data_IF_610696637489
#
_entry.id   IF_610696637489
#
_cell.length_a   1.000
_cell.length_b   1.000
_cell.length_c   1.000
_cell.angle_alpha   90.00
_cell.angle_beta   90.00
_cell.angle_gamma   90.00
#
_symmetry.space_group_name_H-M   'P 1'
#
loop_
_entity.id
_entity.type
_entity.pdbx_description
1 polymer ?
#
# COMPACT_ATOMS: atom_id res chain seq x y z
N UNK A 1 14.44 -22.01 -9.87
CA UNK A 1 13.30 -20.66 -9.75
C UNK A 1 13.73 -19.91 -8.09
N UNK A 2 14.15 -18.44 -8.15
CA UNK A 2 14.56 -17.96 -6.91
C UNK A 2 12.92 -16.96 -6.75
N UNK A 3 12.75 -17.18 -5.65
CA UNK A 3 12.08 -16.35 -5.12
C UNK A 3 11.98 -15.14 -5.03
N UNK A 4 11.85 -14.33 -5.58
CA UNK A 4 12.20 -12.62 -6.19
C UNK A 4 11.11 -12.00 -4.89
N UNK A 5 11.17 -12.57 -3.59
CA UNK A 5 10.33 -11.78 -2.28
C UNK A 5 10.72 -10.14 -2.76
N UNK A 6 9.43 -9.57 -3.24
CA UNK A 6 9.45 -8.22 -3.10
C UNK A 6 9.80 -7.64 -1.98
N UNK A 7 10.54 -6.65 -1.69
CA UNK A 7 10.89 -5.58 -0.53
C UNK A 7 9.84 -5.21 -0.07
N UNK A 8 8.46 -5.17 -0.83
CA UNK A 8 7.15 -4.95 -0.30
C UNK A 8 6.09 -6.34 0.56
N UNK A 9 7.25 -7.28 0.21
CA UNK A 9 6.69 -8.71 1.04
C UNK A 9 7.29 -8.38 2.48
N UNK A 10 7.99 -7.55 2.85
CA UNK A 10 8.33 -7.38 4.29
C UNK A 10 7.32 -8.02 5.46
N UNK A 11 7.00 -8.54 6.26
CA UNK A 11 6.14 -8.08 7.31
C UNK A 11 5.25 -7.00 8.07
N UNK A 12 6.50 -5.92 8.20
CA UNK A 12 6.19 -4.87 8.52
C UNK A 12 5.28 -3.88 7.41
N UNK A 13 5.83 -3.99 6.22
CA UNK A 13 5.16 -2.74 5.36
C UNK A 13 3.79 -3.75 4.96
N UNK A 14 3.72 -4.81 4.92
CA UNK A 14 2.44 -5.64 4.72
C UNK A 14 1.22 -4.94 6.06
N UNK A 15 1.60 -5.09 7.52
CA UNK A 15 0.99 -5.03 8.46
C UNK A 15 0.42 -3.11 8.13
N UNK A 16 1.55 -2.63 8.02
CA UNK A 16 1.67 -1.18 7.66
C UNK A 16 0.26 -0.87 6.58
N UNK A 17 0.37 -1.28 5.33
CA UNK A 17 -0.39 -1.34 3.93
C UNK A 17 -1.72 -1.89 5.23
N UNK A 18 -1.99 -3.11 5.62
CA UNK A 18 -3.57 -3.68 6.16
C UNK A 18 -4.14 -2.78 6.92
N UNK A 19 -3.41 -1.87 7.88
CA UNK A 19 -3.57 -0.44 9.13
C UNK A 19 -4.18 0.33 8.06
N UNK A 20 -3.60 0.89 7.45
CA UNK A 20 -3.86 1.93 6.26
C UNK A 20 -5.36 1.78 5.28
N UNK A 21 -5.20 0.16 5.31
CA UNK A 21 -6.88 -0.06 4.39
C UNK A 21 -7.75 -0.05 5.32
N UNK A 22 -7.81 -0.37 6.30
CA UNK A 22 -8.73 -0.62 7.50
C UNK A 22 -8.96 0.76 8.13
N UNK A 23 -7.89 2.04 7.87
CA UNK A 23 -8.13 3.31 8.46
C UNK A 23 -9.13 3.93 7.43
N UNK A 24 -8.47 3.76 6.29
CA UNK A 24 -9.08 3.98 5.05
C UNK A 24 -10.71 3.66 4.80
N UNK A 25 -11.11 2.68 5.06
CA UNK A 25 -12.54 2.04 5.36
C UNK A 25 -13.20 2.84 6.84
N UNK A 26 -12.62 2.98 7.60
CA UNK A 26 -13.27 3.57 8.60
C UNK A 26 -13.60 5.36 8.63
N UNK A 27 -12.88 5.57 8.49
CA UNK A 27 -12.79 6.89 8.29
C UNK A 27 -12.90 7.65 6.21
N UNK A 28 -13.89 8.12 6.17
CA UNK A 28 -14.11 8.31 4.13
C UNK A 28 -13.42 9.40 4.02
N UNK A 29 -11.82 10.06 4.92
CA UNK A 29 -11.23 11.21 4.52
C UNK A 29 -10.21 10.45 3.37
N UNK A 30 -11.18 10.82 2.22
CA UNK A 30 -10.31 10.28 1.03
C UNK A 30 -9.26 11.33 0.67
N UNK A 31 -9.02 12.13 1.31
CA UNK A 31 -7.68 13.10 0.62
C UNK A 31 -6.37 12.62 1.23
N UNK A 32 -6.32 12.30 2.31
CA UNK A 32 -5.03 11.70 3.19
C UNK A 32 -4.17 10.32 3.47
N UNK A 33 -5.00 9.98 2.13
CA UNK A 33 -4.21 8.32 1.94
C UNK A 33 -4.39 7.51 0.07
N UNK A 34 -3.84 8.74 -0.47
CA UNK A 34 -3.59 8.59 -1.77
C UNK A 34 -2.58 7.22 -2.03
N UNK A 35 -2.28 6.35 -3.09
CA UNK A 35 -1.72 5.81 -3.41
C UNK A 35 -0.16 5.86 -3.41
N UNK A 36 -0.10 7.44 -3.73
CA UNK A 36 1.42 8.17 -3.76
C UNK A 36 1.67 8.73 -2.35
N UNK A 37 0.92 9.26 -1.40
CA UNK A 37 1.40 9.36 -0.01
C UNK A 37 1.46 8.04 0.89
N UNK A 38 1.25 6.99 0.32
CA UNK A 38 1.55 5.65 0.68
C UNK A 38 2.98 5.50 0.56
N UNK A 39 3.19 5.19 -0.79
CA UNK A 39 4.76 5.04 -1.35
C UNK A 39 5.55 6.62 -0.63
N UNK A 40 5.54 7.38 -0.72
CA UNK A 40 6.39 7.85 -0.18
C UNK A 40 6.20 7.83 1.52
N UNK A 41 4.92 7.52 2.27
CA UNK A 41 5.80 7.14 3.64
C UNK A 41 6.51 6.02 3.80
N UNK A 42 6.25 4.97 2.77
CA UNK A 42 7.47 3.80 2.85
C UNK A 42 8.62 4.22 2.30
N UNK A 43 8.83 4.68 1.32
CA UNK A 43 10.00 5.66 1.38
C UNK A 43 10.73 6.13 2.49
N UNK A 44 10.46 6.86 3.11
CA UNK A 44 10.26 7.69 4.20
C UNK A 44 11.01 6.60 5.80
N UNK A 45 10.10 5.31 5.68
CA UNK A 45 10.01 4.29 6.87
C UNK A 45 11.32 3.41 6.26
N UNK A 46 11.25 3.00 5.62
CA UNK A 46 11.89 1.81 4.62
C UNK A 46 13.03 1.83 3.86
N UNK A 47 13.33 3.35 3.80
CA UNK A 47 14.31 3.71 2.26
C UNK A 47 13.98 2.99 1.12
N UNK A 48 12.64 2.37 1.15
CA UNK A 48 12.15 2.07 -0.22
C UNK A 48 11.11 2.80 -0.70
N UNK A 49 12.10 2.89 -2.45
CA UNK A 49 11.29 4.06 -3.25
C UNK A 49 10.47 3.21 -3.87
N UNK A 50 9.34 2.97 -3.70
CA UNK A 50 8.12 2.28 -4.86
C UNK A 50 7.03 3.38 -5.77
N UNK A 51 7.44 3.11 -6.58
CA UNK A 51 6.77 3.72 -8.05
C UNK A 51 4.58 3.04 -7.56
N UNK A 52 3.78 3.74 -7.51
CA UNK A 52 2.19 4.27 -7.14
C UNK A 52 1.66 2.91 -8.10
N UNK A 53 2.26 2.47 -9.31
CA UNK A 53 1.89 1.81 -10.26
C UNK A 53 1.89 0.05 -9.14
N UNK A 54 3.39 -0.02 -8.81
CA UNK A 54 3.92 -0.76 -8.44
C UNK A 54 3.06 -1.18 -7.37
N UNK A 55 3.08 -0.22 -6.14
CA UNK A 55 2.29 -0.27 -4.89
C UNK A 55 0.90 -0.99 -5.01
N UNK A 56 0.09 -0.38 -6.69
CA UNK A 56 -1.55 -0.37 -6.80
C UNK A 56 -1.45 -2.01 -7.42
N UNK A 57 -0.42 -2.42 -7.80
CA UNK A 57 -0.47 -4.01 -8.50
C UNK A 57 0.23 -4.93 -6.80
N UNK A 58 0.83 -4.34 -6.13
CA UNK A 58 1.22 -5.28 -4.80
C UNK A 58 -0.21 -4.95 -3.68
N UNK A 59 -1.45 -4.12 -3.98
CA UNK A 59 -2.09 -4.02 -3.03
C UNK A 59 -3.72 -5.25 -3.80
N UNK A 60 -3.03 -5.13 -4.91
CA UNK A 60 -4.19 -5.85 -5.57
C UNK A 60 -3.83 -7.66 -5.39
N UNK A 61 -2.41 -7.91 -5.35
CA UNK A 61 -1.91 -8.99 -4.80
C UNK A 61 -2.57 -9.69 -3.72
N UNK A 62 -2.26 -8.66 -2.40
CA UNK A 62 -2.53 -8.62 -0.78
C UNK A 62 -4.89 -8.67 -0.72
N UNK A 63 -5.12 -8.25 -1.77
CA UNK A 63 -6.93 -8.30 -1.88
C UNK A 63 -6.81 -6.93 -1.02
N UNK A 64 -6.32 -5.98 -0.89
CA UNK A 64 -6.29 -4.87 -0.37
C UNK A 64 -6.92 -3.53 -1.35
N UNK A 65 -6.73 -4.05 -2.82
CA UNK A 65 -7.12 -3.33 -3.52
C UNK A 65 -8.81 -2.55 -2.98
N UNK A 66 -9.06 -2.73 -2.81
CA UNK A 66 -10.87 -2.02 -2.88
C UNK A 66 -10.72 -1.00 -1.62
N UNK A 67 -9.64 -0.86 -0.83
CA UNK A 67 -9.47 0.64 0.07
C UNK A 67 -9.00 1.58 -0.82
N UNK A 68 -8.78 1.55 -1.94
CA UNK A 68 -8.57 2.27 -2.64
C UNK A 68 -8.78 2.52 -4.25
N UNK A 69 -10.14 1.77 -4.27
CA UNK A 69 -11.60 1.55 -5.37
C UNK A 69 -12.31 3.00 -5.54
N UNK A 70 -11.46 4.03 -5.61
CA UNK A 70 -12.66 5.11 -6.10
C UNK A 70 -13.84 4.65 -6.83
N UNK A 71 -14.98 5.71 -5.87
CA UNK A 71 -16.16 4.80 -6.56
C UNK A 71 -16.88 5.26 -7.68
N UNK A 72 -17.14 4.58 -9.02
CA UNK A 72 -17.79 5.23 -9.78
C UNK A 72 -19.07 5.01 -9.61
#
# INVERSE_FOLDING_TARGET
MRPRHSRLDHPDIVAFLRRTAVSRLKTKNETSSSLQCIADKIDLQWGLRVHKSTLSRFLKRLGLSFAWRTGK
#
